data_IF_708676103878
#
_entry.id   IF_708676103878
#
_cell.length_a   1.000
_cell.length_b   1.000
_cell.length_c   1.000
_cell.angle_alpha   90.00
_cell.angle_beta   90.00
_cell.angle_gamma   90.00
#
_symmetry.space_group_name_H-M   'P 1'
#
loop_
_entity.id
_entity.type
_entity.pdbx_description
1 polymer ?
#
# COMPACT_ATOMS: atom_id res chain seq x y z
N UNK A 1 19.99 -6.86 -52.02
CA UNK A 1 19.38 -7.50 -50.73
C UNK A 1 20.19 -7.11 -49.39
N UNK A 2 21.05 -5.86 -49.17
CA UNK A 2 21.77 -5.14 -47.85
C UNK A 2 21.13 -4.13 -47.78
N UNK A 3 19.89 -3.11 -48.26
CA UNK A 3 19.12 -1.98 -47.75
C UNK A 3 17.65 -2.50 -46.57
N UNK A 4 17.31 -3.38 -46.24
CA UNK A 4 16.39 -3.77 -45.74
C UNK A 4 16.61 -4.10 -43.88
N UNK A 5 17.70 -4.41 -43.60
CA UNK A 5 17.97 -4.80 -42.51
C UNK A 5 18.61 -3.70 -41.78
N UNK A 6 18.81 -2.32 -41.85
CA UNK A 6 19.74 -1.27 -41.63
C UNK A 6 17.78 -0.08 -40.73
N UNK A 7 16.54 -0.49 -41.48
CA UNK A 7 15.52 0.13 -41.05
C UNK A 7 14.81 -0.30 -40.45
N UNK A 8 15.24 -1.66 -39.29
CA UNK A 8 14.74 -1.98 -38.34
C UNK A 8 14.94 -1.47 -37.01
N UNK A 9 15.74 -1.26 -36.67
CA UNK A 9 16.09 -0.04 -35.59
C UNK A 9 16.04 1.30 -36.01
N UNK A 10 15.34 2.30 -35.88
CA UNK A 10 14.64 3.61 -36.10
C UNK A 10 15.93 4.53 -36.20
N UNK A 11 16.99 4.36 -37.20
CA UNK A 11 17.73 5.13 -37.29
C UNK A 11 17.39 5.52 -38.85
N UNK A 12 17.12 6.87 -38.69
CA UNK A 12 16.96 7.85 -39.57
C UNK A 12 18.04 8.42 -40.25
N UNK A 13 18.85 7.56 -41.07
CA UNK A 13 19.24 8.14 -41.99
C UNK A 13 19.25 9.90 -42.70
N UNK A 14 20.06 10.68 -42.43
CA UNK A 14 20.12 12.01 -43.11
C UNK A 14 20.17 11.94 -44.18
N UNK A 15 18.73 12.76 -45.21
CA UNK A 15 19.22 12.96 -46.77
C UNK A 15 20.84 13.50 -46.96
N UNK A 16 21.55 13.31 -46.98
CA UNK A 16 23.13 14.10 -47.36
C UNK A 16 23.13 14.48 -48.87
N UNK A 17 23.10 15.47 -49.07
CA UNK A 17 23.19 16.25 -50.71
C UNK A 17 24.41 15.98 -50.90
N UNK A 18 23.87 15.23 -52.43
CA UNK A 18 25.30 14.73 -53.14
C UNK A 18 26.65 15.77 -53.29
N UNK A 19 26.54 17.10 -53.24
CA UNK A 19 27.50 18.27 -52.93
C UNK A 19 28.44 18.52 -52.20
N UNK A 20 28.19 17.51 -50.87
CA UNK A 20 28.70 17.89 -49.76
C UNK A 20 29.71 16.35 -49.36
N UNK A 21 31.44 16.85 -49.02
CA UNK A 21 31.75 16.02 -48.94
C UNK A 21 31.20 14.84 -47.08
N UNK A 22 31.83 13.86 -47.43
CA UNK A 22 30.99 13.44 -45.50
C UNK A 22 31.52 13.69 -44.65
N UNK A 23 32.70 14.42 -44.32
CA UNK A 23 33.88 14.74 -43.75
C UNK A 23 33.33 16.30 -43.38
N UNK A 24 33.13 17.08 -43.90
CA UNK A 24 32.36 18.24 -43.88
C UNK A 24 31.06 17.97 -43.19
N UNK A 25 30.25 16.98 -43.61
CA UNK A 25 28.89 16.68 -43.20
C UNK A 25 28.79 16.27 -41.54
N UNK A 26 29.82 16.20 -40.96
CA UNK A 26 30.33 15.09 -39.61
C UNK A 26 30.82 16.26 -39.01
N UNK A 27 31.42 17.61 -39.96
CA UNK A 27 32.04 18.64 -39.12
C UNK A 27 31.02 19.77 -38.67
N UNK A 28 30.04 19.32 -39.73
CA UNK A 28 28.71 20.44 -39.45
C UNK A 28 28.17 19.73 -38.40
N UNK A 29 27.46 18.29 -38.25
CA UNK A 29 26.97 17.68 -37.20
C UNK A 29 27.68 17.83 -35.95
N UNK A 30 29.05 17.77 -36.07
CA UNK A 30 29.61 17.84 -34.30
C UNK A 30 29.63 19.20 -34.24
N UNK A 31 29.33 20.32 -35.02
CA UNK A 31 29.02 21.95 -34.69
C UNK A 31 28.10 22.56 -33.89
N UNK A 32 26.30 21.57 -34.54
CA UNK A 32 25.57 21.33 -34.53
C UNK A 32 25.15 20.84 -32.82
N UNK A 33 26.22 19.73 -32.87
CA UNK A 33 25.18 19.28 -31.45
C UNK A 33 26.37 19.95 -30.19
N UNK A 34 27.38 20.75 -30.61
CA UNK A 34 27.90 21.41 -29.61
C UNK A 34 27.23 22.99 -29.18
N UNK A 35 26.30 23.35 -30.33
CA UNK A 35 25.41 24.43 -30.33
C UNK A 35 24.09 24.35 -29.60
N UNK A 36 23.85 22.63 -29.49
CA UNK A 36 22.49 22.64 -29.23
C UNK A 36 22.77 22.32 -27.43
N UNK A 37 24.45 21.77 -27.00
CA UNK A 37 24.54 21.45 -25.60
C UNK A 37 24.78 22.81 -25.01
N UNK A 38 25.16 24.07 -25.99
CA UNK A 38 25.59 25.19 -25.28
C UNK A 38 24.31 25.98 -25.16
N UNK A 39 23.33 25.52 -25.86
CA UNK A 39 21.66 26.03 -25.95
C UNK A 39 21.21 25.36 -24.27
N UNK A 40 21.44 24.26 -24.59
CA UNK A 40 20.63 23.41 -23.61
C UNK A 40 20.88 23.64 -22.05
N UNK A 41 22.37 23.96 -21.87
CA UNK A 41 23.23 24.68 -20.90
C UNK A 41 22.24 26.14 -20.62
N UNK A 42 21.98 26.62 -20.93
CA UNK A 42 21.99 28.37 -21.38
C UNK A 42 20.21 27.84 -20.54
N UNK A 43 19.26 27.00 -21.31
CA UNK A 43 17.92 27.07 -20.97
C UNK A 43 17.76 26.14 -19.42
N UNK A 44 18.65 25.28 -19.33
CA UNK A 44 18.74 24.51 -17.88
C UNK A 44 19.47 25.80 -16.61
N UNK A 45 19.89 26.65 -16.97
CA UNK A 45 20.23 27.83 -16.29
C UNK A 45 19.06 28.80 -15.91
N UNK A 46 18.44 29.25 -16.93
CA UNK A 46 16.98 30.04 -16.95
C UNK A 46 16.17 29.64 -16.21
N UNK A 47 15.85 28.04 -16.08
CA UNK A 47 15.27 27.42 -15.56
C UNK A 47 15.34 26.70 -14.00
N UNK A 48 16.55 27.37 -13.60
CA UNK A 48 17.22 27.20 -12.47
C UNK A 48 16.81 28.00 -11.82
N UNK A 49 17.27 29.59 -12.66
CA UNK A 49 17.16 31.06 -12.17
C UNK A 49 15.46 30.85 -11.44
N UNK A 50 14.71 31.01 -12.67
CA UNK A 50 13.04 30.87 -12.45
C UNK A 50 12.72 29.85 -11.57
N UNK A 51 13.07 28.82 -11.00
CA UNK A 51 12.58 27.83 -9.51
C UNK A 51 13.26 28.48 -8.68
N UNK A 52 14.53 29.22 -8.67
CA UNK A 52 15.23 29.98 -7.84
C UNK A 52 14.04 31.15 -6.98
N UNK A 53 13.97 32.03 -7.90
CA UNK A 53 13.08 33.40 -7.87
C UNK A 53 11.74 32.86 -7.10
N UNK A 54 11.04 32.41 -8.09
CA UNK A 54 9.42 31.88 -7.76
C UNK A 54 8.68 30.82 -7.24
N UNK A 55 9.50 29.82 -7.24
CA UNK A 55 9.44 28.42 -6.55
C UNK A 55 8.29 28.40 -5.21
N UNK A 56 9.23 29.05 -4.05
CA UNK A 56 8.27 29.19 -2.78
C UNK A 56 6.99 29.98 -3.48
N UNK A 57 6.75 30.98 -4.18
CA UNK A 57 5.69 31.53 -4.75
C UNK A 57 4.72 31.05 -5.18
N UNK A 58 5.23 29.76 -6.23
CA UNK A 58 4.16 29.10 -6.65
C UNK A 58 3.86 28.29 -5.81
N UNK A 59 4.59 27.33 -5.00
CA UNK A 59 4.14 26.71 -4.19
C UNK A 59 3.43 27.14 -3.12
N UNK A 60 3.32 27.92 -2.43
CA UNK A 60 2.26 28.88 -1.75
C UNK A 60 1.50 29.22 -2.22
N UNK A 61 1.24 29.93 -4.01
CA UNK A 61 0.08 30.32 -4.44
C UNK A 61 -1.04 28.75 -4.47
N UNK A 62 -0.34 27.57 -5.06
CA UNK A 62 -1.02 26.29 -5.51
C UNK A 62 -1.50 26.20 -4.44
N UNK A 63 -0.96 25.61 -3.15
CA UNK A 63 -1.67 25.29 -1.84
C UNK A 63 -3.05 26.19 -1.77
N UNK A 64 -2.59 27.68 -1.56
CA UNK A 64 -3.47 28.54 -1.17
C UNK A 64 -5.01 28.93 -2.19
N UNK A 65 -4.59 28.31 -3.28
CA UNK A 65 -5.54 28.19 -4.28
C UNK A 65 -6.45 26.51 -4.38
N UNK A 66 -5.77 25.73 -4.40
CA UNK A 66 -6.47 24.33 -3.99
C UNK A 66 -7.41 24.13 -2.67
N UNK A 67 -7.08 25.29 -1.67
CA UNK A 67 -7.53 24.78 -0.12
C UNK A 67 -8.72 25.74 -0.48
N UNK A 68 -8.33 27.06 -1.70
CA UNK A 68 -9.59 28.01 -2.00
C UNK A 68 -10.97 27.29 -3.29
N UNK A 69 -10.23 26.29 -3.62
CA UNK A 69 -10.96 25.22 -4.95
C UNK A 69 -11.72 24.24 -4.02
N UNK A 70 -11.25 23.52 -3.05
CA UNK A 70 -11.79 22.70 -2.23
C UNK A 70 -12.98 23.54 -1.07
N UNK A 71 -12.69 24.21 -0.67
CA UNK A 71 -13.96 25.24 0.37
C UNK A 71 -15.00 25.41 -0.74
N UNK A 72 -14.34 25.60 -1.97
CA UNK A 72 -15.73 25.75 -2.83
C UNK A 72 -16.69 25.18 -3.96
N UNK A 73 -15.79 23.56 -3.73
CA UNK A 73 -16.71 22.46 -3.88
C UNK A 73 -17.45 21.82 -3.11
N UNK A 74 -16.64 22.10 -1.20
CA UNK A 74 -17.39 21.40 -0.60
C UNK A 74 -19.22 21.68 -0.27
N UNK A 75 -19.01 23.00 -0.57
CA UNK A 75 -21.09 22.98 -0.69
C UNK A 75 -21.71 22.15 -1.58
N UNK A 76 -20.77 21.94 -2.90
CA UNK A 76 -21.18 20.82 -3.87
C UNK A 76 -21.57 19.13 -3.25
N UNK A 77 -20.96 19.23 -2.09
CA UNK A 77 -21.06 17.71 -1.67
C UNK A 77 -22.40 17.89 -0.55
N UNK A 78 -22.54 18.78 -0.09
CA UNK A 78 -23.73 19.21 0.81
C UNK A 78 -24.93 19.06 0.24
N UNK A 79 -26.37 18.67 1.19
CA UNK A 79 -27.52 18.41 0.49
C UNK A 79 -27.96 19.74 1.14
N UNK A 80 -28.81 20.65 0.06
CA UNK A 80 -29.50 21.93 0.47
C UNK A 80 -31.12 22.15 0.50
N UNK A 81 -31.40 22.61 1.37
CA UNK A 81 -32.75 23.14 1.23
C UNK A 81 -33.00 24.56 1.14
N UNK A 82 -34.19 25.47 1.04
CA UNK A 82 -34.40 26.42 1.15
C UNK A 82 -33.57 27.32 2.37
N UNK A 83 -33.18 26.67 3.69
CA UNK A 83 -33.40 27.37 4.74
C UNK A 83 -32.00 27.45 5.14
N UNK A 84 -31.50 25.65 4.97
CA UNK A 84 -30.46 24.82 5.61
C UNK A 84 -29.48 24.03 4.95
N UNK A 85 -28.46 24.13 5.21
CA UNK A 85 -27.50 22.80 4.84
C UNK A 85 -27.45 21.52 5.11
N UNK A 86 -27.63 20.42 4.83
CA UNK A 86 -27.35 19.14 5.73
C UNK A 86 -26.02 18.82 4.96
N UNK A 87 -25.23 18.00 5.81
CA UNK A 87 -23.91 17.11 5.57
C UNK A 87 -23.75 16.23 6.87
N UNK A 88 -23.68 14.58 5.62
CA UNK A 88 -23.60 13.61 6.38
C UNK A 88 -21.96 13.30 6.17
N UNK A 89 -21.27 12.56 7.14
CA UNK A 89 -20.44 12.21 7.37
C UNK A 89 -19.57 11.22 8.41
N UNK A 90 -18.93 10.40 8.03
CA UNK A 90 -18.26 9.69 9.03
C UNK A 90 -17.40 10.46 10.02
N UNK A 91 -17.03 9.97 11.40
CA UNK A 91 -16.19 10.69 12.30
C UNK A 91 -15.50 9.56 13.14
N UNK A 92 -14.58 9.65 13.96
CA UNK A 92 -14.00 8.59 14.65
C UNK A 92 -14.44 9.17 15.73
N UNK A 93 -15.12 8.38 16.69
CA UNK A 93 -16.23 8.36 17.84
C UNK A 93 -15.38 9.23 18.68
N UNK A 94 -14.21 8.90 19.30
CA UNK A 94 -13.33 9.94 20.25
C UNK A 94 -13.40 11.45 19.44
N UNK A 95 -13.33 11.40 18.30
CA UNK A 95 -13.31 13.22 17.78
C UNK A 95 -14.90 13.92 17.75
N UNK A 96 -15.90 13.05 17.79
CA UNK A 96 -17.11 13.84 17.70
C UNK A 96 -17.41 14.84 18.94
N UNK A 97 -16.95 14.72 20.30
CA UNK A 97 -17.53 16.00 21.44
C UNK A 97 -16.40 17.03 20.64
N UNK A 98 -14.99 17.25 20.24
CA UNK A 98 -14.00 17.88 19.99
C UNK A 98 -14.81 18.51 18.84
N UNK A 99 -15.16 18.11 17.79
CA UNK A 99 -15.87 18.25 16.51
C UNK A 99 -16.95 19.61 16.66
N UNK A 100 -18.23 18.59 17.61
CA UNK A 100 -19.27 19.05 18.29
C UNK A 100 -18.99 20.54 19.25
N UNK A 101 -18.02 20.68 19.42
CA UNK A 101 -17.83 21.96 20.09
C UNK A 101 -17.24 23.14 19.20
N UNK A 102 -16.16 22.53 18.50
CA UNK A 102 -15.43 23.39 17.12
C UNK A 102 -16.71 24.08 16.50
N UNK A 103 -17.46 23.54 15.86
CA UNK A 103 -18.75 24.15 15.68
C UNK A 103 -19.67 24.64 15.97
N UNK A 104 -19.98 24.65 17.26
CA UNK A 104 -20.72 25.41 17.78
C UNK A 104 -19.65 26.81 18.07
N UNK A 105 -18.78 26.66 18.37
CA UNK A 105 -17.88 28.17 19.01
C UNK A 105 -17.84 28.85 17.74
N UNK A 106 -18.30 27.90 15.99
CA UNK A 106 -17.87 29.00 14.72
C UNK A 106 -18.82 29.28 14.48
N UNK A 107 -19.96 28.81 14.81
CA UNK A 107 -21.12 29.28 14.00
C UNK A 107 -22.75 29.62 14.96
N UNK A 108 -22.35 29.11 16.37
CA UNK A 108 -23.08 29.09 17.62
C UNK A 108 -25.10 28.45 17.09
N UNK A 109 -25.76 29.27 17.70
CA UNK A 109 -27.34 28.77 17.31
C UNK A 109 -27.55 28.51 16.26
N UNK A 110 -26.73 28.46 14.64
CA UNK A 110 -26.87 27.94 13.41
C UNK A 110 -26.49 27.02 12.85
N UNK A 111 -26.39 26.06 13.77
CA UNK A 111 -26.10 24.32 13.48
C UNK A 111 -26.57 23.99 14.85
N UNK A 112 -26.59 22.53 13.94
CA UNK A 112 -27.27 21.56 14.68
C UNK A 112 -26.55 20.35 14.49
N UNK A 113 -25.68 19.60 15.16
CA UNK A 113 -24.87 18.44 15.27
C UNK A 113 -25.39 17.57 16.04
N UNK A 114 -25.96 16.14 14.95
CA UNK A 114 -26.87 14.91 15.52
C UNK A 114 -26.03 13.79 15.11
N UNK A 115 -25.74 13.03 16.52
CA UNK A 115 -25.12 11.78 16.14
C UNK A 115 -26.40 10.66 15.39
N UNK A 116 -26.11 10.49 14.25
CA UNK A 116 -26.78 9.64 13.64
C UNK A 116 -27.02 7.78 13.93
N UNK A 117 -25.40 7.87 13.68
CA UNK A 117 -25.21 5.92 13.76
C UNK A 117 -23.90 5.59 14.56
N UNK A 118 -23.52 5.28 15.23
CA UNK A 118 -22.46 4.83 15.82
C UNK A 118 -22.59 3.58 14.85
N UNK A 119 -21.45 3.38 14.05
CA UNK A 119 -20.92 1.64 13.46
C UNK A 119 -21.03 0.89 14.75
N UNK A 120 -21.83 0.20 15.14
CA UNK A 120 -22.06 -0.99 16.02
C UNK A 120 -22.44 -2.45 15.17
N UNK A 121 -21.36 -3.42 15.43
CA UNK A 121 -21.25 -4.93 15.04
C UNK A 121 -22.67 -5.24 15.00
N UNK A 122 -22.99 -5.76 13.39
CA UNK A 122 -24.35 -6.32 13.62
C UNK A 122 -23.91 -7.83 12.63
N UNK A 123 -24.23 -8.59 13.18
CA UNK A 123 -23.79 -9.95 12.80
C UNK A 123 -24.39 -10.63 11.51
N UNK A 124 -25.45 -10.25 11.51
CA UNK A 124 -26.51 -10.70 10.39
C UNK A 124 -26.64 -10.02 8.87
N UNK A 125 -25.67 -8.76 8.82
CA UNK A 125 -25.69 -7.93 7.49
C UNK A 125 -24.36 -8.85 6.77
N UNK A 126 -25.02 -9.87 5.35
CA UNK A 126 -24.49 -10.35 4.82
C UNK A 126 -23.25 -9.56 4.35
N UNK A 127 -22.24 -9.51 4.21
CA UNK A 127 -21.22 -8.56 3.37
C UNK A 127 -21.42 -8.93 1.75
N UNK A 128 -21.88 -8.41 1.39
CA UNK A 128 -21.55 -8.80 0.03
C UNK A 128 -20.41 -8.41 -0.71
N UNK A 129 -19.76 -9.27 -0.98
CA UNK A 129 -18.02 -8.96 -1.25
C UNK A 129 -18.45 -8.76 -2.78
N UNK A 130 -17.98 -6.89 -2.84
CA UNK A 130 -18.15 -6.26 -4.01
C UNK A 130 -17.27 -7.00 -5.46
N UNK A 131 -18.02 -7.41 -6.15
CA UNK A 131 -16.89 -7.70 -7.51
C UNK A 131 -15.91 -7.08 -8.07
N UNK A 132 -14.01 -7.52 -8.04
CA UNK A 132 -13.35 -6.86 -8.04
C UNK A 132 -13.09 -5.36 -9.79
N UNK A 133 -13.11 -4.50 -9.22
CA UNK A 133 -13.32 -3.74 -10.14
C UNK A 133 -12.24 -3.64 -11.15
N UNK A 134 -13.37 -3.69 -12.57
CA UNK A 134 -12.24 -3.01 -13.71
C UNK A 134 -12.52 -4.31 -14.70
N UNK A 135 -13.62 -4.04 -15.52
CA UNK A 135 -13.40 -4.16 -17.07
C UNK A 135 -13.98 -3.88 -17.62
N UNK A 136 -13.46 -2.32 -18.53
CA UNK A 136 -14.35 -1.19 -19.23
C UNK A 136 -15.11 -1.87 -20.45
N UNK A 137 -16.45 -1.26 -20.30
CA UNK A 137 -17.35 -1.56 -21.08
C UNK A 137 -16.98 -0.81 -22.50
N UNK A 138 -16.80 -1.65 -23.65
CA UNK A 138 -17.16 -1.36 -25.22
C UNK A 138 -17.80 -1.41 -25.44
N UNK A 139 -18.52 -0.04 -25.59
CA UNK A 139 -19.84 0.28 -26.27
C UNK A 139 -19.74 -0.25 -27.81
N UNK A 140 -20.17 -1.29 -27.69
CA UNK A 140 -21.06 -1.63 -29.54
C UNK A 140 -22.34 -1.97 -29.17
N UNK A 141 -22.89 -0.96 -30.59
CA UNK A 141 -24.53 -0.89 -31.01
C UNK A 141 -24.95 -2.52 -31.62
N UNK A 142 -26.15 -3.59 -30.60
CA UNK A 142 -26.41 -3.86 -31.82
C UNK A 142 -28.46 -3.94 -31.54
N UNK A 143 -28.93 -3.74 -31.90
CA UNK A 143 -30.61 -3.93 -32.13
C UNK A 143 -31.00 -4.97 -32.08
N UNK A 144 -32.09 -5.22 -31.24
CA UNK A 144 -33.77 -5.77 -31.18
C UNK A 144 -34.42 -6.55 -30.50
N UNK A 145 -35.76 -6.40 -30.19
CA UNK A 145 -36.67 -6.46 -29.34
C UNK A 145 -37.36 -7.34 -29.12
N UNK A 146 -37.47 -7.71 -27.62
CA UNK A 146 -38.26 -8.67 -27.06
C UNK A 146 -39.42 -7.83 -26.33
N UNK A 147 -40.72 -8.05 -26.40
CA UNK A 147 -41.92 -7.76 -26.15
C UNK A 147 -42.32 -7.87 -24.69
N UNK A 148 -42.77 -7.00 -24.05
CA UNK A 148 -43.84 -6.94 -23.00
C UNK A 148 -44.59 -8.13 -22.69
N UNK A 149 -44.41 -8.68 -21.55
CA UNK A 149 -45.47 -8.76 -20.46
C UNK A 149 -45.42 -9.42 -19.13
N UNK A 150 -46.88 -9.03 -18.12
CA UNK A 150 -45.90 -8.99 -16.90
C UNK A 150 -46.09 -9.98 -15.77
N UNK A 151 -45.64 -10.01 -14.42
CA UNK A 151 -46.08 -11.10 -13.97
C UNK A 151 -46.13 -10.38 -11.89
N UNK A 152 -46.58 -10.16 -11.32
CA UNK A 152 -47.04 -9.06 -10.08
C UNK A 152 -47.02 -9.79 -8.82
N UNK A 153 -46.85 -8.96 -7.87
CA UNK A 153 -46.93 -9.49 -6.31
C UNK A 153 -45.47 -10.12 -5.86
N UNK A 154 -44.98 -8.96 -5.14
CA UNK A 154 -45.06 -8.58 -3.75
C UNK A 154 -44.91 -7.38 -2.98
N UNK A 155 -45.26 -6.72 -2.12
CA UNK A 155 -45.66 -5.40 -1.85
C UNK A 155 -45.24 -5.60 -0.78
N UNK A 156 -43.68 -4.66 -0.13
CA UNK A 156 -43.47 -4.47 1.18
C UNK A 156 -42.98 -2.76 1.46
N UNK A 157 -43.60 -2.01 1.48
CA UNK A 157 -43.87 -0.57 2.27
C UNK A 157 -42.55 -0.50 2.12
N UNK A 158 -41.78 0.64 1.74
CA UNK A 158 -40.19 1.48 2.01
C UNK A 158 -41.24 2.46 2.42
N UNK A 159 -41.15 3.41 3.67
CA UNK A 159 -41.23 4.84 3.75
C UNK A 159 -40.54 5.96 2.88
N UNK A 160 -40.96 6.17 1.67
CA UNK A 160 -40.68 7.22 1.18
C UNK A 160 -39.84 8.23 1.48
N UNK A 161 -38.65 8.55 2.42
CA UNK A 161 -37.83 9.47 3.11
C UNK A 161 -37.70 10.59 1.91
N UNK A 162 -37.51 11.64 1.79
CA UNK A 162 -38.49 13.12 1.02
C UNK A 162 -36.74 12.98 0.56
N UNK A 163 -36.50 12.55 -1.08
CA UNK A 163 -35.58 12.55 -1.46
C UNK A 163 -34.96 14.20 -1.56
N UNK A 164 -33.97 14.69 -0.85
CA UNK A 164 -33.08 15.94 -1.11
C UNK A 164 -32.26 15.73 -1.74
N UNK A 165 -33.14 16.47 -3.17
CA UNK A 165 -32.18 16.47 -4.57
C UNK A 165 -31.06 17.79 -4.59
N UNK A 166 -29.79 17.27 -4.44
CA UNK A 166 -28.63 18.34 -4.60
C UNK A 166 -28.83 19.27 -6.15
N UNK A 167 -28.67 20.50 -6.56
CA UNK A 167 -29.04 20.95 -8.38
C UNK A 167 -27.53 20.43 -8.86
N UNK A 168 -26.67 19.40 -8.12
CA UNK A 168 -25.37 19.31 -8.73
C UNK A 168 -25.31 17.57 -9.10
N UNK A 169 -26.74 16.85 -9.12
CA UNK A 169 -26.81 15.60 -10.20
C UNK A 169 -26.27 14.61 -9.22
N UNK A 170 -26.79 14.27 -7.87
CA UNK A 170 -27.08 12.54 -7.24
C UNK A 170 -26.90 12.96 -6.14
N UNK A 171 -28.28 12.40 -5.30
CA UNK A 171 -28.18 11.85 -3.71
C UNK A 171 -26.69 11.86 -3.16
N UNK A 172 -25.97 12.93 -2.52
CA UNK A 172 -24.87 12.51 -1.58
C UNK A 172 -25.58 11.87 -0.16
N UNK A 173 -26.71 10.50 -0.57
CA UNK A 173 -26.67 9.31 0.93
C UNK A 173 -25.55 8.52 0.49
N UNK A 174 -24.89 8.31 1.82
CA UNK A 174 -23.81 7.39 2.13
C UNK A 174 -24.39 6.07 0.69
N UNK A 175 -24.10 5.72 -0.16
CA UNK A 175 -24.75 4.30 -0.77
C UNK A 175 -24.21 3.01 -0.44
N UNK A 176 -23.34 2.90 0.49
CA UNK A 176 -22.95 2.28 0.98
C UNK A 176 -22.82 2.17 2.53
N UNK A 177 -23.35 1.91 4.33
CA UNK A 177 -23.33 2.15 4.84
C UNK A 177 -21.82 1.22 5.58
N UNK A 178 -21.26 0.73 5.04
CA UNK A 178 -19.57 0.94 5.55
C UNK A 178 -18.97 1.34 5.88
N UNK A 179 -18.64 2.04 7.22
CA UNK A 179 -17.95 2.90 7.27
C UNK A 179 -16.42 2.90 6.77
N UNK A 180 -15.98 4.11 6.42
CA UNK A 180 -14.24 4.02 6.29
C UNK A 180 -13.44 3.58 7.30
N UNK A 181 -12.57 2.86 6.85
CA UNK A 181 -11.34 2.24 7.58
C UNK A 181 -10.28 2.96 7.75
N UNK A 182 -9.86 3.54 9.12
CA UNK A 182 -8.83 4.00 10.08
C UNK A 182 -7.69 2.85 10.29
N UNK A 183 -6.38 2.79 10.01
CA UNK A 183 -5.49 2.02 10.92
C UNK A 183 -5.00 2.88 11.88
N UNK A 184 -5.43 2.43 13.44
CA UNK A 184 -4.23 3.33 14.49
C UNK A 184 -3.14 2.36 15.23
N UNK A 185 -1.92 2.34 14.75
CA UNK A 185 -1.14 1.34 15.06
C UNK A 185 0.01 2.04 15.89
N UNK A 186 0.88 1.44 16.82
CA UNK A 186 1.46 2.12 17.41
C UNK A 186 2.87 2.44 16.41
N UNK A 187 3.57 3.51 17.09
CA UNK A 187 4.31 4.38 16.30
C UNK A 187 5.84 3.59 15.35
N UNK A 188 6.09 2.30 16.43
CA UNK A 188 7.17 1.32 15.61
C UNK A 188 6.23 0.79 14.21
N UNK A 189 5.09 0.41 14.40
CA UNK A 189 4.42 -0.50 13.23
C UNK A 189 3.85 0.77 12.32
N UNK A 190 3.43 1.47 12.80
CA UNK A 190 2.81 2.22 11.70
C UNK A 190 3.66 2.80 10.19
N UNK A 191 4.91 2.45 10.00
CA UNK A 191 5.04 2.17 8.63
C UNK A 191 5.13 1.15 7.93
N UNK A 192 4.53 -0.16 8.51
CA UNK A 192 4.17 -1.25 7.94
C UNK A 192 2.70 -1.44 7.57
N UNK A 193 2.01 -0.70 7.77
CA UNK A 193 0.55 -0.07 7.10
C UNK A 193 0.82 0.11 5.67
N UNK A 194 1.74 0.87 5.51
CA UNK A 194 2.05 0.90 3.70
C UNK A 194 2.17 -0.48 3.15
N UNK A 195 2.64 -1.40 4.15
CA UNK A 195 2.85 -3.14 3.46
C UNK A 195 1.65 -3.91 3.35
N UNK A 196 0.32 -3.69 4.31
CA UNK A 196 -0.67 -4.13 4.48
C UNK A 196 -1.68 -3.39 3.31
N UNK A 197 -1.80 -2.47 3.69
CA UNK A 197 -2.44 -1.10 1.95
C UNK A 197 -2.14 -1.66 1.09
N UNK A 198 -0.78 -1.99 0.48
CA UNK A 198 -0.41 -2.83 -0.42
C UNK A 198 -1.13 -3.63 -1.34
N UNK A 199 -1.06 -4.60 -0.03
CA UNK A 199 -2.03 -6.15 -0.90
C UNK A 199 -3.20 -5.50 -0.30
N UNK A 200 -4.31 -5.35 0.36
CA UNK A 200 -5.35 -4.60 0.60
C UNK A 200 -5.66 -3.71 1.79
N UNK A 201 -6.58 -3.09 2.03
CA UNK A 201 -6.89 -2.35 3.62
C UNK A 201 -7.93 -3.42 3.95
N UNK A 202 -7.77 -3.59 5.28
CA UNK A 202 -8.40 -4.34 5.78
C UNK A 202 -9.90 -3.47 6.17
N UNK A 203 -11.18 -4.76 6.41
CA UNK A 203 -12.44 -4.15 6.46
C UNK A 203 -12.44 -3.76 8.03
N UNK A 204 -13.41 -3.13 8.23
CA UNK A 204 -13.27 -2.17 9.31
C UNK A 204 -13.63 -3.55 10.64
N UNK A 205 -14.51 -4.70 9.86
CA UNK A 205 -14.57 -5.73 11.42
C UNK A 205 -13.81 -6.55 11.72
N UNK A 206 -12.17 -6.36 10.54
CA UNK A 206 -11.39 -7.65 10.52
C UNK A 206 -10.24 -7.14 11.65
N UNK A 207 -9.89 -7.99 11.68
CA UNK A 207 -8.28 -7.86 12.65
C UNK A 207 -7.10 -7.18 11.62
N UNK A 208 -6.44 -6.19 12.18
CA UNK A 208 -5.20 -5.35 11.68
C UNK A 208 -3.97 -6.42 11.73
N UNK A 209 -3.72 -7.03 10.48
CA UNK A 209 -2.32 -8.12 10.56
C UNK A 209 -1.46 -6.80 10.91
N UNK A 210 -1.02 -5.72 10.60
CA UNK A 210 0.44 -4.65 10.89
C UNK A 210 0.86 -5.12 11.97
N UNK A 211 0.87 -5.16 13.09
CA UNK A 211 1.46 -5.57 14.34
C UNK A 211 1.86 -7.34 14.07
N UNK A 212 1.27 -7.89 13.44
CA UNK A 212 1.85 -9.16 13.28
C UNK A 212 3.17 -9.22 12.14
N UNK A 213 2.58 -8.55 10.44
CA UNK A 213 3.87 -7.77 9.62
C UNK A 213 4.99 -7.30 10.58
N UNK A 214 4.70 -6.59 11.38
CA UNK A 214 6.46 -5.93 12.03
C UNK A 214 6.81 -6.66 12.97
N UNK A 215 6.28 -7.92 13.24
CA UNK A 215 7.40 -8.32 14.30
C UNK A 215 7.69 -9.47 13.20
N UNK A 216 6.68 -10.23 12.50
CA UNK A 216 7.41 -11.28 11.37
C UNK A 216 8.10 -11.23 10.41
N UNK A 217 7.95 -10.19 9.77
CA UNK A 217 8.67 -9.35 8.52
C UNK A 217 10.03 -9.34 8.73
N UNK A 218 10.48 -8.13 9.40
CA UNK A 218 11.90 -8.16 9.79
C UNK A 218 12.55 -9.60 10.29
N UNK A 219 12.07 -10.11 10.82
CA UNK A 219 12.69 -11.33 11.77
C UNK A 219 12.76 -12.14 10.28
N UNK A 220 11.78 -12.66 9.91
CA UNK A 220 12.08 -13.32 8.80
C UNK A 220 13.20 -13.05 7.60
N UNK A 221 12.85 -11.92 7.71
CA UNK A 221 13.76 -10.79 6.59
C UNK A 221 15.26 -11.34 6.92
N UNK A 222 15.82 -11.09 8.03
CA UNK A 222 16.81 -10.66 8.61
C UNK A 222 17.53 -12.31 9.09
N UNK A 223 16.99 -13.15 9.30
CA UNK A 223 17.20 -14.72 9.54
C UNK A 223 17.86 -15.08 7.39
N UNK A 224 16.48 -14.57 6.97
CA UNK A 224 16.86 -15.60 5.46
C UNK A 224 18.22 -14.59 4.90
N UNK A 225 18.67 -13.59 5.11
CA UNK A 225 19.95 -12.76 4.87
C UNK A 225 20.74 -12.82 5.97
N UNK A 226 20.73 -12.65 7.03
CA UNK A 226 21.81 -13.35 8.20
C UNK A 226 23.10 -12.61 7.85
N UNK A 227 22.89 -11.51 7.17
CA UNK A 227 24.85 -11.02 6.87
C UNK A 227 24.90 -9.62 7.19
N UNK A 228 25.75 -9.20 8.57
CA UNK A 228 26.18 -7.90 8.87
C UNK A 228 26.81 -6.99 7.54
N UNK A 229 27.18 -7.37 6.45
CA UNK A 229 27.45 -6.45 5.64
C UNK A 229 26.35 -5.87 4.94
N UNK A 230 24.99 -6.91 4.07
CA UNK A 230 23.78 -6.66 3.74
C UNK A 230 23.13 -6.03 4.49
N UNK A 231 23.10 -6.21 5.88
CA UNK A 231 22.33 -5.34 6.99
C UNK A 231 22.37 -4.52 7.09
N UNK A 232 24.01 -3.18 7.25
CA UNK A 232 24.43 -2.39 6.89
C UNK A 232 24.46 -1.83 5.88
N UNK A 233 24.21 -1.97 4.67
CA UNK A 233 23.62 -1.62 3.39
C UNK A 233 22.17 -0.90 3.64
N UNK A 234 21.28 -2.04 4.11
CA UNK A 234 19.75 -1.81 4.20
C UNK A 234 20.04 -0.63 5.20
N UNK A 235 20.22 -0.36 6.53
CA UNK A 235 20.30 0.32 7.15
C UNK A 235 20.52 1.53 6.45
N UNK A 236 21.74 2.00 5.52
CA UNK A 236 22.37 3.13 5.18
C UNK A 236 21.45 3.48 4.51
N UNK A 237 20.30 2.44 3.14
CA UNK A 237 19.34 2.60 1.99
C UNK A 237 18.43 3.41 3.16
N UNK A 238 17.97 2.39 4.02
CA UNK A 238 17.08 2.82 4.99
C UNK A 238 16.85 4.35 5.54
N UNK A 239 18.12 4.59 6.37
CA UNK A 239 18.23 5.73 6.72
C UNK A 239 18.59 7.37 5.59
N UNK A 240 18.50 6.61 4.14
CA UNK A 240 18.96 7.46 3.16
C UNK A 240 17.52 7.92 2.27
N UNK A 241 16.57 6.72 2.70
CA UNK A 241 15.16 6.70 2.14
C UNK A 241 14.72 8.08 3.03
N UNK A 242 14.69 7.45 4.35
CA UNK A 242 13.82 8.67 5.38
C UNK A 242 14.34 9.58 5.59
N UNK A 243 15.45 9.99 4.71
CA UNK A 243 15.85 11.25 5.19
C UNK A 243 16.29 12.54 4.07
N UNK A 244 16.04 11.85 2.92
CA UNK A 244 15.92 12.39 1.80
C UNK A 244 14.66 12.77 1.13
N UNK A 245 13.61 11.86 1.30
CA UNK A 245 12.21 12.18 0.87
C UNK A 245 11.34 12.32 1.87
N UNK A 246 10.73 13.34 1.37
CA UNK A 246 9.39 13.99 1.88
C UNK A 246 8.01 13.23 2.15
N UNK A 247 7.73 12.46 1.57
CA UNK A 247 6.43 11.40 0.80
C UNK A 247 6.64 10.21 1.86
N UNK A 248 5.48 10.79 2.68
CA UNK A 248 5.04 9.41 3.76
C UNK A 248 5.35 7.85 3.10
N UNK A 249 5.01 7.72 1.87
CA UNK A 249 5.28 6.08 1.12
C UNK A 249 6.89 5.75 1.34
N UNK A 250 7.57 6.81 1.11
CA UNK A 250 9.15 6.91 1.03
C UNK A 250 9.93 6.36 2.69
N UNK A 251 9.24 7.50 3.48
CA UNK A 251 9.63 7.26 4.64
C UNK A 251 9.56 6.32 5.29
N UNK A 252 8.16 5.58 4.93
CA UNK A 252 7.74 4.08 6.07
C UNK A 252 8.94 3.35 5.32
N UNK A 253 8.79 2.87 3.81
CA UNK A 253 9.85 1.83 3.23
C UNK A 253 10.99 2.37 3.81
N UNK A 254 11.87 3.48 4.33
CA UNK A 254 12.86 3.77 4.95
C UNK A 254 12.79 3.44 6.46
N UNK A 255 11.70 2.98 6.97
CA UNK A 255 11.37 2.76 8.03
C UNK A 255 11.64 1.46 8.23
N UNK A 256 10.85 0.43 7.21
CA UNK A 256 10.88 -0.85 7.09
C UNK A 256 12.38 -1.51 7.14
N UNK A 257 12.82 -0.59 6.17
CA UNK A 257 14.27 -1.29 5.72
C UNK A 257 15.20 -1.05 6.69
N UNK A 258 15.10 0.00 7.69
CA UNK A 258 15.91 0.53 8.81
C UNK A 258 15.56 -0.91 10.19
N UNK A 259 14.53 -1.42 10.19
CA UNK A 259 13.85 -2.97 10.49
C UNK A 259 14.66 -4.04 9.83
N UNK A 260 14.02 -4.17 9.01
CA UNK A 260 14.71 -5.25 8.70
C UNK A 260 16.47 -5.37 8.34
N UNK A 261 17.20 -4.97 7.91
CA UNK A 261 18.85 -3.91 8.09
C UNK A 261 19.32 -4.48 9.62
N UNK A 262 18.26 -4.15 10.58
CA UNK A 262 18.84 -4.07 12.02
C UNK A 262 18.93 -6.10 12.40
N UNK A 263 17.35 -6.60 12.20
CA UNK A 263 17.44 -7.92 12.28
C UNK A 263 18.50 -8.43 11.22
N UNK A 264 18.54 -7.98 10.01
CA UNK A 264 19.98 -8.50 9.06
C UNK A 264 21.13 -8.69 9.80
N UNK A 265 21.55 -7.69 10.86
CA UNK A 265 22.94 -7.45 11.42
C UNK A 265 22.39 -8.61 12.75
N UNK A 266 21.55 -8.45 13.34
CA UNK A 266 21.35 -9.22 14.35
C UNK A 266 21.65 -11.01 14.32
N UNK A 267 21.05 -11.22 13.03
CA UNK A 267 21.23 -12.70 12.98
C UNK A 267 22.55 -12.81 11.78
N UNK A 268 22.74 -12.14 11.42
CA UNK A 268 24.64 -12.00 11.14
C UNK A 268 25.51 -12.28 12.21
N UNK A 269 25.18 -11.11 12.73
CA UNK A 269 26.00 -11.48 13.91
C UNK A 269 25.85 -12.56 14.82
N UNK A 270 24.72 -13.53 15.12
CA UNK A 270 24.53 -14.76 15.45
C UNK A 270 24.35 -15.92 14.71
N UNK A 271 24.88 -15.74 13.37
CA UNK A 271 25.22 -17.40 12.78
C UNK A 271 26.61 -17.05 12.41
N UNK A 272 27.68 -15.88 12.60
CA UNK A 272 29.56 -16.03 12.57
C UNK A 272 30.07 -14.92 12.31
N UNK A 273 29.57 -13.72 12.83
CA UNK A 273 29.63 -12.32 12.44
C UNK A 273 30.31 -12.31 10.65
N UNK A 274 29.00 -12.93 9.75
CA UNK A 274 29.69 -12.73 8.85
C UNK A 274 29.26 -11.41 8.25
N UNK A 275 29.84 -10.90 7.14
CA UNK A 275 30.31 -9.53 6.24
C UNK A 275 30.58 -10.08 5.20
N UNK A 276 29.41 -9.62 4.30
CA UNK A 276 29.42 -10.07 2.79
C UNK A 276 29.95 -11.81 2.67
N UNK A 277 29.23 -12.34 3.11
CA UNK A 277 29.68 -13.86 3.16
C UNK A 277 31.08 -14.73 3.61
N UNK A 278 31.57 -13.25 4.17
CA UNK A 278 33.14 -13.88 4.67
C UNK A 278 32.88 -14.25 6.40
N UNK A 279 32.98 -14.92 6.67
CA UNK A 279 33.21 -15.55 7.97
C UNK A 279 33.95 -14.56 9.48
N UNK A 280 33.53 -13.40 9.68
CA UNK A 280 34.52 -12.82 10.56
C UNK A 280 34.96 -13.25 11.93
N UNK A 281 34.63 -14.01 11.98
CA UNK A 281 34.50 -15.23 13.07
C UNK A 281 36.52 -15.66 13.16
N UNK A 282 36.73 -16.20 12.18
CA UNK A 282 38.02 -16.76 11.52
C UNK A 282 39.29 -15.59 11.43
N UNK A 283 38.70 -14.27 11.21
CA UNK A 283 39.66 -12.81 11.95
C UNK A 283 39.99 -12.31 13.29
N UNK A 284 38.92 -13.13 13.79
CA UNK A 284 39.05 -12.83 15.54
C UNK A 284 39.71 -14.03 16.42
N UNK A 285 40.40 -14.92 15.45
CA UNK A 285 41.00 -15.83 16.14
C UNK A 285 40.22 -17.02 16.47
N UNK A 286 39.00 -17.34 16.45
CA UNK A 286 37.68 -18.36 17.18
C UNK A 286 37.97 -19.66 15.72
N UNK A 287 37.85 -20.32 15.94
CA UNK A 287 38.11 -21.90 15.06
C UNK A 287 36.86 -22.09 14.90
N UNK A 288 35.59 -22.16 15.42
CA UNK A 288 34.46 -22.58 15.45
C UNK A 288 33.62 -21.63 16.48
N UNK A 289 32.67 -21.13 16.00
CA UNK A 289 30.46 -20.16 15.95
C UNK A 289 30.77 -21.49 16.52
N UNK A 290 28.88 -21.40 17.59
CA UNK A 290 28.23 -22.12 18.32
C UNK A 290 27.41 -22.56 17.57
N UNK A 291 26.85 -21.33 16.26
CA UNK A 291 25.97 -21.91 15.27
C UNK A 291 26.38 -21.42 13.84
N UNK A 292 25.99 -22.82 12.86
CA UNK A 292 26.91 -22.81 11.75
C UNK A 292 25.76 -22.21 10.97
N UNK A 293 25.75 -21.71 9.99
CA UNK A 293 24.91 -21.52 8.69
C UNK A 293 24.22 -23.14 8.07
N UNK A 294 25.01 -23.93 7.82
CA UNK A 294 24.94 -25.47 7.18
C UNK A 294 25.28 -25.46 6.11
N UNK A 295 26.23 -24.16 5.23
CA UNK A 295 26.47 -24.39 4.02
C UNK A 295 27.78 -24.97 3.45
N UNK A 296 28.49 -26.04 4.72
CA UNK A 296 29.62 -26.53 4.52
C UNK A 296 28.89 -27.94 4.64
N UNK A 297 29.39 -29.08 4.01
CA UNK A 297 29.61 -30.53 3.95
C UNK A 297 29.21 -30.87 5.82
N UNK A 298 30.84 -30.08 6.28
CA UNK A 298 30.71 -30.28 7.84
C UNK A 298 29.74 -30.03 8.82
N UNK A 299 29.11 -28.82 7.99
CA UNK A 299 27.64 -28.67 9.07
C UNK A 299 26.54 -28.54 8.38
N UNK A 300 26.20 -30.30 7.82
CA UNK A 300 25.11 -30.52 7.45
C UNK A 300 24.04 -31.00 8.48
N UNK A 301 24.21 -31.17 9.67
CA UNK A 301 23.38 -31.19 10.84
C UNK A 301 22.46 -30.14 11.03
N UNK A 302 23.57 -28.46 10.54
CA UNK A 302 22.82 -27.36 10.95
C UNK A 302 21.82 -26.93 9.80
N UNK A 303 22.26 -27.81 8.38
CA UNK A 303 21.17 -27.30 7.41
C UNK A 303 20.11 -27.81 7.39
N UNK A 304 19.82 -29.52 8.29
CA UNK A 304 18.68 -29.89 8.57
C UNK A 304 17.98 -29.21 10.02
N UNK A 305 18.80 -29.10 11.02
CA UNK A 305 18.23 -28.08 11.93
C UNK A 305 17.69 -26.93 11.22
N UNK A 306 17.78 -26.05 10.67
CA UNK A 306 17.08 -24.83 9.82
C UNK A 306 16.07 -25.01 9.12
N UNK A 307 16.18 -25.81 8.59
CA UNK A 307 14.87 -26.62 7.53
C UNK A 307 13.47 -26.77 8.62
N UNK A 308 13.85 -27.71 9.96
CA UNK A 308 13.15 -27.89 11.41
C UNK A 308 12.72 -26.80 11.72
N UNK A 309 13.61 -26.06 11.99
CA UNK A 309 13.04 -24.62 12.21
C UNK A 309 11.80 -23.37 11.42
N UNK A 310 12.28 -23.46 10.00
CA UNK A 310 11.25 -22.48 9.47
C UNK A 310 10.09 -23.29 8.99
N UNK A 311 9.86 -25.03 9.37
CA UNK A 311 9.11 -25.46 9.10
C UNK A 311 7.95 -25.13 10.32
N UNK A 312 8.49 -25.42 11.46
CA UNK A 312 8.24 -24.96 12.61
C UNK A 312 7.74 -23.76 13.09
N UNK A 313 8.45 -22.47 12.71
CA UNK A 313 8.24 -21.04 12.39
C UNK A 313 6.81 -21.29 11.66
N UNK A 314 6.75 -21.88 10.35
CA UNK A 314 5.84 -21.70 9.61
C UNK A 314 4.20 -22.02 10.25
N UNK A 315 4.63 -23.18 10.84
CA UNK A 315 3.33 -23.87 11.33
C UNK A 315 2.56 -22.90 12.56
N UNK A 316 3.32 -22.55 13.47
CA UNK A 316 3.10 -21.37 14.55
C UNK A 316 2.55 -20.26 13.91
N UNK A 317 2.86 -19.68 12.58
CA UNK A 317 3.05 -18.59 12.00
C UNK A 317 1.51 -18.44 11.17
N UNK A 318 1.03 -20.26 10.68
CA UNK A 318 0.04 -20.25 10.53
C UNK A 318 -1.00 -20.48 11.67
N UNK A 319 -0.82 -21.02 12.31
CA UNK A 319 -1.65 -21.05 13.56
C UNK A 319 -2.03 -19.98 14.54
N UNK A 320 -1.08 -19.00 14.54
CA UNK A 320 -1.49 -17.67 14.81
C UNK A 320 -2.52 -16.96 14.06
N UNK A 321 -2.17 -17.04 12.46
CA UNK A 321 -3.18 -16.50 11.72
C UNK A 321 -4.55 -17.00 11.79
N UNK A 322 -4.72 -18.42 11.68
CA UNK A 322 -6.08 -19.00 11.41
C UNK A 322 -6.40 -18.87 12.85
N UNK A 323 -5.82 -18.90 14.19
CA UNK A 323 -6.11 -18.20 15.68
C UNK A 323 -6.74 -17.41 15.61
N UNK A 324 -6.12 -16.23 15.36
CA UNK A 324 -7.08 -14.74 14.89
C UNK A 324 -8.08 -15.04 13.85
N UNK A 325 -7.84 -15.57 13.04
CA UNK A 325 -9.96 -15.89 12.02
C UNK A 325 -10.70 -16.45 12.74
N UNK A 326 -10.51 -17.64 13.81
CA UNK A 326 -11.18 -18.55 14.84
C UNK A 326 -11.37 -17.48 16.15
N UNK A 327 -10.98 -16.91 16.12
CA UNK A 327 -11.30 -15.48 17.92
C UNK A 327 -11.88 -14.51 16.71
N UNK A 328 -11.98 -14.01 15.41
CA UNK A 328 -12.19 -13.01 14.47
C UNK A 328 -14.10 -13.60 14.97
N UNK A 329 -14.09 -15.00 13.91
CA UNK A 329 -15.26 -15.68 13.61
C UNK A 329 -16.12 -15.97 14.84
N UNK A 330 -15.86 -16.51 16.01
CA UNK A 330 -16.47 -16.14 17.10
C UNK A 330 -17.30 -15.06 17.71
N UNK A 331 -15.95 -13.77 17.27
CA UNK A 331 -16.79 -12.50 17.58
C UNK A 331 -18.14 -11.91 16.55
N UNK A 332 -17.92 -12.29 15.27
CA UNK A 332 -18.84 -12.28 13.71
C UNK A 332 -19.89 -12.95 13.55
N UNK A 333 -19.91 -14.31 13.99
CA UNK A 333 -21.04 -15.07 14.17
C UNK A 333 -21.08 -16.03 15.23
N UNK A 334 -20.97 -17.27 14.97
CA UNK A 334 -21.18 -18.36 15.84
C UNK A 334 -20.51 -19.41 15.86
N UNK A 335 -20.16 -20.01 16.96
CA UNK A 335 -18.59 -20.88 17.13
C UNK A 335 -18.78 -21.90 16.54
N UNK A 336 -20.28 -22.45 16.05
CA UNK A 336 -19.72 -23.52 14.28
C UNK A 336 -19.97 -23.14 13.31
N UNK A 337 -19.59 -21.66 12.66
CA UNK A 337 -19.34 -21.26 11.79
C UNK A 337 -17.61 -21.18 11.84
N UNK A 338 -17.22 -20.91 13.02
CA UNK A 338 -15.45 -20.55 13.32
C UNK A 338 -15.12 -21.64 13.16
N UNK A 339 -15.96 -22.47 14.00
CA UNK A 339 -15.03 -24.44 13.90
C UNK A 339 -15.13 -24.77 12.16
N UNK A 340 -16.32 -24.62 11.79
CA UNK A 340 -16.08 -25.29 10.04
C UNK A 340 -15.60 -24.30 9.37
N UNK A 341 -14.92 -23.02 9.59
CA UNK A 341 -14.18 -22.25 8.65
C UNK A 341 -12.84 -22.65 9.14
N UNK A 342 -12.42 -21.62 10.16
CA UNK A 342 -11.20 -21.69 10.80
C UNK A 342 -10.71 -23.24 11.34
N UNK A 343 -11.21 -23.73 12.38
CA UNK A 343 -11.07 -24.78 13.50
C UNK A 343 -10.76 -26.00 12.52
N UNK A 344 -11.86 -26.15 11.27
CA UNK A 344 -11.18 -27.34 10.30
C UNK A 344 -10.12 -27.53 10.06
N UNK A 345 -9.26 -26.33 9.61
CA UNK A 345 -8.22 -25.45 8.91
C UNK A 345 -6.90 -25.96 10.06
N UNK A 346 -7.56 -25.14 11.17
CA UNK A 346 -6.55 -25.68 12.16
C UNK A 346 -6.20 -27.19 12.52
N UNK A 347 -7.34 -28.17 12.64
CA UNK A 347 -6.88 -29.32 13.06
C UNK A 347 -6.64 -29.95 11.40
N UNK A 348 -6.97 -29.74 10.87
CA UNK A 348 -6.15 -30.70 9.32
C UNK A 348 -4.70 -30.26 9.23
N UNK A 349 -4.01 -29.27 9.65
CA UNK A 349 -2.69 -28.69 9.75
C UNK A 349 -2.11 -29.18 10.98
N UNK A 350 -2.61 -28.95 12.07
CA UNK A 350 -2.00 -29.74 13.04
C UNK A 350 -1.73 -31.09 13.31
N UNK A 351 -3.02 -31.90 12.79
CA UNK A 351 -2.93 -33.28 12.56
C UNK A 351 -2.14 -33.83 11.58
N UNK A 352 -2.04 -33.07 10.57
CA UNK A 352 -0.92 -33.81 9.24
C UNK A 352 0.45 -33.62 9.74
N UNK A 353 0.94 -32.21 10.53
CA UNK A 353 2.32 -32.08 11.01
C UNK A 353 2.66 -33.32 12.25
N UNK A 354 1.34 -33.86 13.07
CA UNK A 354 1.71 -34.29 14.03
C UNK A 354 1.84 -35.75 13.05
N UNK A 355 1.08 -36.19 12.26
CA UNK A 355 1.31 -37.30 11.81
C UNK A 355 2.87 -37.65 10.64
N UNK A 356 2.87 -36.71 10.38
CA UNK A 356 4.51 -36.34 9.90
C UNK A 356 5.26 -36.38 11.02
N UNK A 357 5.52 -35.85 11.90
CA UNK A 357 6.31 -36.12 13.20
C UNK A 357 6.33 -37.16 13.57
N UNK A 358 5.51 -38.02 13.32
CA UNK A 358 4.99 -39.29 14.14
C UNK A 358 5.62 -40.00 14.06
N UNK A 359 6.28 -39.99 12.31
CA UNK A 359 6.75 -41.31 11.43
C UNK A 359 8.23 -41.41 11.33
N UNK A 360 8.70 -40.27 11.77
CA UNK A 360 9.93 -40.06 12.23
C UNK A 360 10.18 -40.51 13.48
#
# INVERSE_FOLDING_TARGET
MHSSVLTSQCWRFPRVDEATSPEDYIEELRRDRQQLRERLETVNRELADLREENGSFLLAAEEQLSIKAEKRQAPLSFATTDNAFVAEGWIPTAEFDPFEAAIDDAVGDHVVVEELEQASFNPDDEAETPPPAGEPADSETDSTPVTSEPDATEDSDETEQPQVVSDGGAPVTMGTDDPPVVQDNPGIATPFETLVKAVNRPNYREFDPTLLVFLTFPLMFGFMIADMGYGVLYLLLGAFLYRQFDSAAFRDIGAISLWAGAFTVLFGAAFGLDVFGYHGYQLLGIEKWPVAKGLSPADGSWAEAWLVITVIFGIVHLNIAWGLDFITGIQEHDLKHALYEAGSWLLILNGLWIWVFSAV
#
